data_IF_412892905263
#
_entry.id   IF_412892905263
#
_cell.length_a   1.000
_cell.length_b   1.000
_cell.length_c   1.000
_cell.angle_alpha   90.00
_cell.angle_beta   90.00
_cell.angle_gamma   90.00
#
_symmetry.space_group_name_H-M   'P 1'
#
loop_
_entity.id
_entity.type
_entity.pdbx_description
1 polymer ?
#
# COMPACT_ATOMS: atom_id res chain seq x y z
N UNK A 1 -17.82 -8.42 -24.85
CA UNK A 1 -16.94 -7.67 -24.13
C UNK A 1 -16.72 -8.58 -22.70
N UNK A 2 -15.42 -8.31 -22.04
CA UNK A 2 -14.66 -9.83 -21.26
C UNK A 2 -15.46 -9.15 -19.90
N UNK A 3 -16.65 -9.90 -19.26
CA UNK A 3 -16.83 -9.75 -18.20
C UNK A 3 -16.78 -10.28 -17.14
N UNK A 4 -15.72 -10.40 -16.15
CA UNK A 4 -15.30 -11.03 -14.89
C UNK A 4 -16.38 -10.35 -13.98
N UNK A 5 -16.85 -11.99 -13.34
CA UNK A 5 -17.88 -12.08 -12.65
C UNK A 5 -19.42 -10.68 -12.96
N UNK A 6 -19.39 -10.55 -14.12
CA UNK A 6 -20.22 -9.56 -14.52
C UNK A 6 -19.97 -7.68 -14.02
N UNK A 7 -19.12 -7.82 -13.62
CA UNK A 7 -18.59 -6.43 -13.44
C UNK A 7 -17.90 -5.71 -14.52
N UNK A 8 -17.81 -4.88 -15.08
CA UNK A 8 -17.34 -4.01 -16.21
C UNK A 8 -15.63 -4.04 -15.39
N UNK A 9 -14.26 -3.81 -16.44
CA UNK A 9 -13.37 -3.86 -15.77
C UNK A 9 -12.90 -2.92 -15.40
N UNK A 10 -13.82 -1.33 -15.26
CA UNK A 10 -13.20 -0.17 -14.40
C UNK A 10 -14.02 -0.55 -13.30
N UNK A 11 -15.54 -0.96 -13.13
CA UNK A 11 -15.63 -1.25 -11.95
C UNK A 11 -15.21 -2.38 -11.13
N UNK A 12 -14.38 -3.22 -11.69
CA UNK A 12 -13.47 -4.26 -10.87
C UNK A 12 -12.24 -4.06 -10.24
N UNK A 13 -11.84 -3.16 -10.76
CA UNK A 13 -10.27 -2.20 -10.70
C UNK A 13 -10.73 -1.14 -9.72
N UNK A 14 -11.83 -0.19 -9.59
CA UNK A 14 -12.10 0.65 -8.67
C UNK A 14 -12.38 -0.34 -7.46
N UNK A 15 -13.22 -1.50 -7.54
CA UNK A 15 -13.31 -2.46 -5.87
C UNK A 15 -11.89 -2.73 -5.59
N UNK A 16 -11.08 -3.11 -6.40
CA UNK A 16 -9.79 -3.50 -5.54
C UNK A 16 -9.03 -2.23 -4.96
N UNK A 17 -9.04 -1.25 -5.83
CA UNK A 17 -8.24 0.02 -5.26
C UNK A 17 -9.23 0.59 -3.82
N UNK A 18 -10.70 0.14 -4.24
CA UNK A 18 -11.03 0.60 -2.33
C UNK A 18 -10.65 0.00 -1.30
N UNK A 19 -10.91 -1.70 -1.79
CA UNK A 19 -10.66 -2.70 -0.89
C UNK A 19 -8.88 -2.77 -0.39
N UNK A 20 -7.83 -2.24 -1.04
CA UNK A 20 -7.12 -1.84 -0.34
C UNK A 20 -6.53 -0.45 0.14
N UNK A 21 -7.39 0.51 -0.10
CA UNK A 21 -7.57 1.79 0.48
C UNK A 21 -8.07 1.68 1.90
N UNK A 22 -8.95 0.85 1.92
CA UNK A 22 -9.81 0.32 3.37
C UNK A 22 -8.94 -0.51 4.06
N UNK A 23 -8.02 -1.51 3.67
CA UNK A 23 -7.21 -2.19 4.78
C UNK A 23 -5.62 -1.33 4.81
N UNK A 24 -5.38 -0.20 4.70
CA UNK A 24 -4.46 0.66 4.65
C UNK A 24 -4.77 1.45 5.72
N UNK A 25 -6.18 2.30 5.50
CA UNK A 25 -6.81 3.19 6.89
C UNK A 25 -7.57 1.88 7.93
N UNK A 26 -7.39 0.83 7.92
CA UNK A 26 -7.49 0.04 9.32
C UNK A 26 -6.18 0.08 10.19
N UNK A 27 -5.12 -0.32 8.74
CA UNK A 27 -3.43 -0.38 9.28
C UNK A 27 -3.73 0.47 10.22
N UNK A 28 -3.72 1.92 9.48
CA UNK A 28 -3.55 3.20 10.37
C UNK A 28 -3.81 3.37 11.60
N UNK A 29 -5.00 3.35 11.40
CA UNK A 29 -6.09 3.63 12.60
C UNK A 29 -6.42 2.96 14.04
N UNK A 30 -6.16 1.87 13.20
CA UNK A 30 -6.28 0.19 14.74
C UNK A 30 -4.75 0.04 15.20
N UNK A 31 -3.12 0.38 14.32
CA UNK A 31 -2.24 -0.96 14.72
C UNK A 31 -0.93 0.36 14.74
N UNK A 32 -0.59 1.64 14.21
CA UNK A 32 -0.11 2.59 13.72
C UNK A 32 -0.35 3.48 14.84
N UNK A 33 -1.42 4.35 14.75
CA UNK A 33 -1.81 5.45 15.50
C UNK A 33 -2.06 5.31 16.68
N UNK A 34 -2.60 4.17 17.17
CA UNK A 34 -2.53 3.71 18.66
C UNK A 34 -1.11 3.50 19.35
N UNK A 35 -0.04 3.17 18.81
CA UNK A 35 1.27 3.03 18.38
C UNK A 35 1.87 4.41 18.59
N UNK A 36 1.84 5.16 17.88
CA UNK A 36 2.38 6.89 17.69
C UNK A 36 2.19 7.44 19.21
N UNK A 37 0.86 7.22 19.50
CA UNK A 37 0.07 7.88 20.74
C UNK A 37 0.97 7.29 21.95
N UNK A 38 1.14 6.68 21.72
CA UNK A 38 2.42 5.86 23.25
C UNK A 38 4.01 6.42 23.05
N UNK A 39 4.11 6.46 21.61
CA UNK A 39 5.41 6.53 21.53
C UNK A 39 5.45 8.61 21.42
N UNK A 40 4.59 9.36 21.24
CA UNK A 40 4.64 10.44 21.50
C UNK A 40 4.63 10.32 22.91
N UNK A 41 3.79 9.92 23.78
CA UNK A 41 3.63 10.25 25.73
C UNK A 41 4.93 9.94 25.92
N UNK A 42 5.75 8.92 25.59
CA UNK A 42 7.39 8.23 26.03
C UNK A 42 8.10 9.91 25.68
N UNK A 43 8.24 9.82 24.85
CA UNK A 43 9.34 11.19 23.92
C UNK A 43 9.01 12.41 24.84
N UNK A 44 8.05 12.74 24.56
CA UNK A 44 7.06 14.42 25.49
C UNK A 44 7.68 13.73 27.29
N UNK A 45 7.20 12.85 27.72
CA UNK A 45 7.64 12.65 29.19
C UNK A 45 9.55 12.26 29.35
N UNK A 46 10.73 12.56 28.13
CA UNK A 46 11.63 12.56 28.35
C UNK A 46 12.41 10.81 28.39
N UNK A 47 11.54 9.87 28.18
CA UNK A 47 11.70 8.29 28.62
C UNK A 47 12.32 7.88 27.05
N UNK A 48 12.88 6.77 27.08
CA UNK A 48 13.12 5.96 25.72
C UNK A 48 11.69 5.24 25.34
N UNK A 49 11.08 5.79 24.02
CA UNK A 49 10.11 4.75 23.32
C UNK A 49 10.35 3.53 23.12
N UNK A 50 9.25 2.60 23.40
CA UNK A 50 9.12 0.76 23.60
C UNK A 50 9.17 0.69 22.05
N UNK A 51 10.52 0.02 21.78
CA UNK A 51 11.06 -0.42 20.73
C UNK A 51 10.50 -1.15 20.03
N UNK A 52 9.24 -2.20 20.53
CA UNK A 52 8.40 -3.07 20.33
C UNK A 52 7.50 -2.55 19.46
N UNK A 53 6.93 -1.19 19.91
CA UNK A 53 5.77 -0.73 19.34
C UNK A 53 6.31 0.40 18.17
N UNK A 54 7.60 0.44 18.25
CA UNK A 54 8.23 1.43 16.83
C UNK A 54 8.06 0.47 16.13
N UNK A 55 8.53 -0.50 15.96
CA UNK A 55 9.00 -1.95 15.34
C UNK A 55 7.93 -2.69 14.37
N UNK A 56 6.42 -2.45 15.20
CA UNK A 56 5.26 -3.05 15.06
C UNK A 56 4.69 -1.69 14.00
N UNK A 57 4.87 -0.31 14.35
CA UNK A 57 3.88 0.64 13.49
C UNK A 57 5.42 1.02 12.62
N UNK A 58 6.10 0.98 12.12
CA UNK A 58 7.55 0.66 10.97
C UNK A 58 7.09 -0.50 10.31
N UNK A 59 6.62 -2.03 10.89
CA UNK A 59 5.96 -2.85 9.86
C UNK A 59 4.67 -2.85 9.16
N UNK A 60 3.79 -1.97 9.88
CA UNK A 60 2.66 -1.47 9.37
C UNK A 60 2.55 -0.30 8.21
N UNK A 61 3.66 0.48 8.58
CA UNK A 61 3.56 1.26 7.44
C UNK A 61 4.59 0.58 6.19
N UNK A 62 5.39 -0.23 6.45
CA UNK A 62 6.15 -0.61 5.07
C UNK A 62 5.07 -1.75 4.52
N UNK A 63 3.91 -2.04 4.96
CA UNK A 63 3.02 -3.14 4.49
C UNK A 63 2.25 -2.15 3.73
N UNK A 64 1.69 -0.81 4.11
CA UNK A 64 1.10 0.20 3.47
C UNK A 64 1.88 0.85 2.51
N UNK A 65 2.87 0.94 2.60
CA UNK A 65 4.18 1.28 1.03
C UNK A 65 3.95 0.30 0.27
N UNK A 66 3.72 -0.71 0.56
CA UNK A 66 3.17 -1.67 -0.40
C UNK A 66 2.51 -1.75 -1.19
N UNK A 67 1.19 -1.29 -0.37
CA UNK A 67 -0.03 -1.43 -1.24
C UNK A 67 -0.50 -0.49 -1.57
N UNK A 68 0.20 1.05 -1.82
CA UNK A 68 0.30 2.06 -1.89
C UNK A 68 0.36 2.22 -4.00
N UNK A 69 1.29 0.95 -4.44
CA UNK A 69 1.96 0.98 -5.73
C UNK A 69 0.59 0.41 -6.56
N UNK A 70 -0.24 -1.14 -6.57
CA UNK A 70 -1.23 -1.02 -6.75
C UNK A 70 -2.56 -0.44 -6.83
N UNK A 71 -2.45 0.09 -5.51
CA UNK A 71 -3.77 1.49 -5.51
C UNK A 71 -3.70 2.68 -6.02
N UNK A 72 -2.61 3.30 -6.22
CA UNK A 72 -2.46 4.22 -6.98
C UNK A 72 -2.46 4.18 -8.60
N UNK A 73 -2.02 2.51 -9.46
CA UNK A 73 -2.67 2.36 -10.26
C UNK A 73 -3.85 2.44 -10.74
N UNK A 74 -4.56 1.57 -9.25
CA UNK A 74 -5.96 1.40 -10.31
C UNK A 74 -6.61 2.94 -9.67
N UNK A 75 -6.03 3.81 -9.50
CA UNK A 75 -6.76 4.83 -9.60
C UNK A 75 -6.44 5.68 -10.73
N UNK A 76 -5.01 5.53 -10.92
CA UNK A 76 -4.68 5.79 -12.94
C UNK A 76 -6.13 5.36 -13.85
N UNK A 77 -5.94 4.08 -13.49
CA UNK A 77 -6.80 3.49 -14.40
C UNK A 77 -7.78 3.57 -14.86
N UNK A 78 -8.43 4.19 -13.80
CA UNK A 78 -10.07 4.76 -13.83
C UNK A 78 -10.29 6.24 -14.61
N UNK A 79 -9.28 7.11 -14.21
CA UNK A 79 -9.12 8.18 -15.17
C UNK A 79 -8.31 8.39 -16.93
N UNK A 80 -7.38 7.04 -17.29
CA UNK A 80 -7.11 7.16 -18.49
C UNK A 80 -7.20 6.17 -19.08
N UNK A 81 -7.52 6.04 -20.82
CA UNK A 81 -8.09 5.24 -21.48
C UNK A 81 -7.00 4.46 -22.62
N UNK A 82 -5.47 5.51 -21.93
CA UNK A 82 -4.39 4.66 -22.50
C UNK A 82 -3.89 3.62 -21.68
N UNK A 83 -3.76 3.65 -20.61
CA UNK A 83 -4.12 2.31 -19.75
C UNK A 83 -5.23 1.39 -19.46
N UNK A 84 -5.89 1.33 -20.75
CA UNK A 84 -7.24 0.36 -20.65
C UNK A 84 -6.78 -1.15 -20.65
N UNK A 85 -5.78 -1.21 -19.93
CA UNK A 85 -5.63 -2.92 -19.39
C UNK A 85 -5.91 -3.78 -20.24
N UNK A 86 -5.07 -3.51 -21.78
CA UNK A 86 -5.06 -4.96 -22.58
C UNK A 86 -3.39 -4.70 -23.12
N UNK A 87 -3.09 -6.11 -22.40
CA UNK A 87 -1.82 -6.31 -22.59
C UNK A 87 -2.42 -7.66 -23.49
N UNK A 88 -1.76 -7.72 -24.71
CA UNK A 88 -2.01 -9.16 -25.68
C UNK A 88 -3.71 -9.37 -26.28
N UNK A 89 -4.27 -8.38 -25.57
CA UNK A 89 -6.03 -8.71 -25.99
C UNK A 89 -6.66 -9.50 -24.12
N UNK A 90 -5.24 -9.45 -23.40
CA UNK A 90 -6.58 -9.89 -22.01
C UNK A 90 -6.64 -8.86 -21.09
N UNK A 91 -7.74 -8.60 -20.95
CA UNK A 91 -8.00 -7.69 -19.62
C UNK A 91 -7.69 -7.64 -18.68
N UNK A 92 -7.08 -7.65 -17.46
CA UNK A 92 -6.80 -7.54 -16.25
C UNK A 92 -4.84 -7.97 -16.03
N UNK A 93 -4.16 -8.51 -16.98
CA UNK A 93 -3.05 -9.06 -17.56
C UNK A 93 -2.16 -7.69 -16.39
N UNK A 94 -2.29 -6.70 -16.60
CA UNK A 94 -1.66 -5.39 -16.44
C UNK A 94 -1.20 -4.91 -14.81
N UNK A 95 -2.53 -5.51 -14.15
CA UNK A 95 -2.40 -5.22 -12.94
C UNK A 95 -1.59 -6.23 -12.33
N UNK A 96 -1.79 -7.57 -12.72
CA UNK A 96 -0.83 -8.65 -12.64
C UNK A 96 0.51 -8.88 -12.78
N UNK A 97 1.29 -7.90 -13.46
CA UNK A 97 2.40 -7.43 -14.11
C UNK A 97 2.72 -6.07 -13.02
N UNK A 98 2.09 -5.52 -12.85
CA UNK A 98 2.06 -3.69 -11.94
C UNK A 98 2.42 -4.50 -10.48
N UNK A 99 2.14 -5.12 -10.38
CA UNK A 99 2.34 -5.70 -8.61
C UNK A 99 3.36 -6.51 -7.96
N UNK A 100 3.78 -7.55 -8.93
CA UNK A 100 5.13 -7.67 -9.20
C UNK A 100 6.66 -6.81 -9.20
N UNK A 101 6.11 -5.62 -10.10
CA UNK A 101 6.75 -4.82 -10.65
C UNK A 101 7.36 -3.90 -9.20
N UNK A 102 5.88 -3.52 -9.28
CA UNK A 102 5.76 -1.80 -8.09
C UNK A 102 6.56 -2.80 -6.66
N UNK A 103 6.13 -4.02 -6.21
CA UNK A 103 6.98 -4.30 -4.97
C UNK A 103 8.25 -4.45 -5.77
N UNK A 104 8.86 -4.75 -6.18
CA UNK A 104 9.89 -5.04 -6.74
C UNK A 104 10.78 -3.53 -6.74
N UNK A 105 10.03 -2.99 -7.12
CA UNK A 105 10.79 -1.45 -6.67
C UNK A 105 10.98 -1.00 -5.72
N UNK A 106 9.64 -1.02 -4.63
CA UNK A 106 9.70 -0.73 -3.42
C UNK A 106 10.42 -1.47 -2.35
N UNK A 107 10.13 -2.33 -3.04
CA UNK A 107 12.22 -3.50 -2.15
C UNK A 107 13.03 -2.61 -2.29
N UNK A 108 13.68 -2.49 -3.77
CA UNK A 108 14.85 -1.74 -3.76
C UNK A 108 14.76 -0.17 -2.97
N UNK A 109 13.86 0.35 -3.25
CA UNK A 109 13.86 1.58 -2.51
C UNK A 109 14.24 1.24 -0.74
N UNK A 110 13.30 0.35 -0.46
CA UNK A 110 14.11 -0.02 1.19
C UNK A 110 15.22 -0.69 1.09
N UNK A 111 16.11 -1.33 0.28
CA UNK A 111 17.52 -1.41 0.43
C UNK A 111 18.30 -0.74 0.44
N UNK A 112 17.73 0.86 -0.43
CA UNK A 112 18.33 1.91 -0.36
C UNK A 112 18.58 3.15 0.37
N UNK A 113 17.23 3.23 1.42
CA UNK A 113 16.78 3.77 2.29
C UNK A 113 17.68 3.74 3.61
N UNK A 114 17.92 5.05 3.89
CA UNK A 114 18.71 4.81 5.53
C UNK A 114 18.11 4.41 6.62
N UNK A 115 19.02 3.43 6.71
CA UNK A 115 18.64 2.66 8.38
C UNK A 115 19.45 3.81 9.63
N UNK A 116 17.79 4.05 9.72
CA UNK A 116 17.72 4.75 11.17
C UNK A 116 18.30 4.22 12.17
N UNK A 117 19.71 4.19 12.50
CA UNK A 117 20.20 3.48 13.94
C UNK A 117 19.90 4.28 15.03
N UNK A 118 19.02 3.63 15.93
CA UNK A 118 18.53 4.93 16.88
C UNK A 118 17.01 4.24 17.95
N UNK A 119 16.74 2.94 17.19
CA UNK A 119 15.49 2.37 17.86
C UNK A 119 15.91 0.85 18.14
#
# INVERSE_FOLDING_TARGET
MIHCGQFGYRAFNIHIGAMFGTMMAFNVWFRIWPAQQNIIASIRDGEAPDGDLVALAGLRSKHNTYLSVPLIWTMINEHTTVFSGKLCGCTGLVLAIVIPLGWHIVFQLYKKSAKVEGF
#
